data_IF_465781172405
#
_entry.id   IF_465781172405
#
_cell.length_a   1.000
_cell.length_b   1.000
_cell.length_c   1.000
_cell.angle_alpha   90.00
_cell.angle_beta   90.00
_cell.angle_gamma   90.00
#
_symmetry.space_group_name_H-M   'P 1'
#
loop_
_entity.id
_entity.type
_entity.pdbx_description
1 polymer ?
#
# COMPACT_ATOMS: atom_id res chain seq x y z
N UNK A 1 10.39 -24.51 -4.93
CA UNK A 1 9.95 -24.26 -3.24
C UNK A 1 10.22 -23.25 -3.25
N UNK A 2 11.44 -22.86 -3.46
CA UNK A 2 12.29 -21.24 -2.41
C UNK A 2 11.50 -20.11 -3.57
N UNK A 3 11.05 -20.68 -4.50
CA UNK A 3 10.39 -19.71 -5.47
C UNK A 3 8.77 -19.09 -4.37
N UNK A 4 8.36 -20.41 -4.54
CA UNK A 4 6.64 -20.38 -3.45
C UNK A 4 7.45 -19.74 -2.28
N UNK A 5 8.24 -19.79 -1.30
CA UNK A 5 8.79 -19.43 -0.14
C UNK A 5 9.41 -18.05 0.29
N UNK A 6 10.14 -17.64 -1.23
CA UNK A 6 11.03 -16.47 -1.42
C UNK A 6 9.43 -15.38 -1.41
N UNK A 7 8.41 -15.83 -2.69
CA UNK A 7 7.20 -14.79 -2.94
C UNK A 7 6.06 -14.77 -1.87
N UNK A 8 6.11 -15.92 -0.35
CA UNK A 8 4.75 -16.25 -0.02
C UNK A 8 5.92 -16.21 1.56
N UNK A 9 6.35 -15.40 2.24
CA UNK A 9 7.49 -15.64 2.83
C UNK A 9 6.70 -15.42 4.67
N UNK A 10 5.45 -14.88 4.37
CA UNK A 10 4.53 -13.97 5.54
C UNK A 10 3.90 -15.23 6.15
N UNK A 11 3.48 -16.45 5.11
CA UNK A 11 2.05 -17.17 5.80
C UNK A 11 2.50 -18.20 5.49
N UNK A 12 2.17 -19.43 6.32
CA UNK A 12 2.18 -20.54 6.11
C UNK A 12 1.00 -21.46 5.66
N UNK A 13 0.01 -20.52 5.77
CA UNK A 13 -1.22 -20.51 4.90
C UNK A 13 -1.79 -20.40 3.88
N UNK A 14 -0.43 -18.81 3.52
CA UNK A 14 -0.35 -18.87 2.65
C UNK A 14 0.06 -19.78 1.12
N UNK A 15 1.16 -20.50 1.74
CA UNK A 15 2.07 -21.50 0.95
C UNK A 15 0.83 -22.86 0.25
N UNK A 16 0.26 -23.21 2.11
CA UNK A 16 -0.63 -24.15 1.65
C UNK A 16 -1.40 -24.03 0.92
N UNK A 17 -1.82 -23.01 0.57
CA UNK A 17 -2.97 -22.14 -0.51
C UNK A 17 -2.78 -22.37 -2.07
N UNK A 18 -1.48 -21.94 -1.72
CA UNK A 18 -0.68 -22.07 -3.31
C UNK A 18 -0.77 -23.09 -3.62
N UNK A 19 -0.18 -24.06 -2.90
CA UNK A 19 -0.32 -25.62 -3.32
C UNK A 19 -0.97 -26.36 -3.70
N UNK A 20 -2.51 -26.02 -2.90
CA UNK A 20 -3.66 -26.44 -3.18
C UNK A 20 -4.21 -26.00 -4.58
N UNK A 21 -4.18 -24.76 -4.85
CA UNK A 21 -4.07 -24.08 -6.06
C UNK A 21 -3.69 -24.82 -7.35
N UNK A 22 -2.37 -24.87 -7.24
CA UNK A 22 -1.88 -25.62 -7.97
C UNK A 22 -2.13 -26.65 -7.94
N UNK A 23 -2.58 -27.37 -7.59
CA UNK A 23 -3.41 -28.86 -7.55
C UNK A 23 -4.23 -29.04 -8.19
N UNK A 24 -5.32 -27.99 -7.91
CA UNK A 24 -6.38 -27.84 -8.26
C UNK A 24 -6.57 -27.40 -9.86
N UNK A 25 -5.74 -26.61 -10.22
CA UNK A 25 -5.36 -26.30 -11.46
C UNK A 25 -4.87 -27.71 -12.71
N UNK A 26 -4.11 -28.16 -11.94
CA UNK A 26 -3.40 -29.08 -12.90
C UNK A 26 -4.48 -30.48 -12.95
N UNK A 27 -5.47 -30.47 -11.33
CA UNK A 27 -6.19 -31.90 -11.81
C UNK A 27 -7.70 -31.04 -13.04
N UNK A 28 -7.93 -29.76 -12.77
CA UNK A 28 -8.67 -28.97 -13.61
C UNK A 28 -8.54 -29.41 -15.15
N UNK A 29 -7.52 -29.06 -15.62
CA UNK A 29 -6.61 -29.05 -16.75
C UNK A 29 -6.18 -30.63 -17.41
N UNK A 30 -6.22 -31.51 -16.60
CA UNK A 30 -6.29 -32.86 -17.03
C UNK A 30 -4.48 -32.38 -16.55
N UNK A 31 -3.81 -31.96 -16.64
CA UNK A 31 -2.45 -32.01 -16.44
C UNK A 31 -1.64 -33.13 -15.68
N UNK A 32 -0.46 -33.60 -16.25
CA UNK A 32 -0.01 -34.84 -14.84
C UNK A 32 0.83 -33.39 -14.00
N UNK A 33 1.34 -33.43 -12.84
CA UNK A 33 1.74 -32.62 -11.84
C UNK A 33 3.48 -32.76 -12.51
N UNK A 34 3.87 -34.02 -13.53
CA UNK A 34 5.07 -33.49 -14.04
C UNK A 34 4.89 -32.46 -15.10
N UNK A 35 4.28 -32.28 -15.89
CA UNK A 35 4.24 -31.39 -16.75
C UNK A 35 3.57 -29.63 -16.47
N UNK A 36 3.70 -29.71 -14.65
CA UNK A 36 3.53 -28.24 -14.07
C UNK A 36 5.37 -27.98 -14.06
N UNK A 37 5.64 -26.70 -15.14
CA UNK A 37 6.69 -26.07 -14.83
C UNK A 37 6.66 -24.62 -13.72
N UNK A 38 7.97 -24.61 -13.94
CA UNK A 38 8.29 -22.97 -13.04
C UNK A 38 7.26 -21.86 -13.84
N UNK A 39 7.58 -21.62 -14.81
CA UNK A 39 6.85 -20.86 -15.12
C UNK A 39 5.31 -20.61 -15.37
N UNK A 40 4.52 -22.13 -15.20
CA UNK A 40 3.36 -22.36 -15.36
C UNK A 40 2.93 -21.98 -13.42
N UNK A 41 3.90 -22.42 -12.41
CA UNK A 41 4.04 -21.96 -10.66
C UNK A 41 3.92 -20.57 -10.86
N UNK A 42 4.61 -19.99 -11.28
CA UNK A 42 5.15 -18.44 -11.06
C UNK A 42 3.59 -17.91 -11.77
N UNK A 43 3.15 -17.98 -12.99
CA UNK A 43 1.65 -17.23 -13.22
C UNK A 43 0.57 -17.43 -12.33
N UNK A 44 -0.08 -19.08 -11.69
CA UNK A 44 -0.41 -19.14 -11.27
C UNK A 44 -0.45 -18.20 -9.70
N UNK A 45 0.89 -18.51 -9.38
CA UNK A 45 1.21 -17.62 -7.61
C UNK A 45 1.36 -15.79 -8.32
N UNK A 46 1.84 -15.70 -9.37
CA UNK A 46 1.39 -14.09 -9.30
C UNK A 46 -0.15 -13.69 -9.99
N UNK A 47 -1.01 -14.54 -10.10
CA UNK A 47 -2.51 -14.11 -9.75
C UNK A 47 -3.35 -13.83 -8.75
N UNK A 48 -2.59 -15.12 -7.62
CA UNK A 48 -2.85 -15.26 -6.14
C UNK A 48 -1.99 -13.99 -5.45
N UNK A 49 -0.78 -13.48 -6.14
CA UNK A 49 -0.51 -12.08 -5.42
C UNK A 49 -1.36 -10.86 -5.74
N UNK A 50 -1.06 -10.38 -6.97
CA UNK A 50 -2.22 -9.55 -7.41
C UNK A 50 -3.28 -9.75 -7.07
N UNK A 51 -4.22 -10.28 -6.27
CA UNK A 51 -5.17 -10.40 -5.82
C UNK A 51 -5.23 -10.59 -4.33
N UNK A 52 -3.87 -10.44 -3.63
CA UNK A 52 -3.92 -10.17 -2.22
C UNK A 52 -3.26 -8.81 -1.67
N UNK A 53 -1.95 -8.69 -2.89
CA UNK A 53 -1.60 -7.61 -2.78
C UNK A 53 -2.62 -6.17 -3.28
N UNK A 54 -3.16 -5.63 -2.99
CA UNK A 54 -3.69 -4.43 -3.33
C UNK A 54 -2.45 -3.34 -3.15
N UNK A 55 -1.66 -3.41 -4.35
CA UNK A 55 -0.38 -2.27 -4.64
C UNK A 55 -1.01 -1.03 -3.84
N UNK A 56 -1.27 -0.73 -2.91
CA UNK A 56 -1.13 0.68 -2.47
C UNK A 56 -0.66 1.70 -2.75
N UNK A 57 -1.01 2.72 -3.87
CA UNK A 57 -0.09 3.60 -4.51
C UNK A 57 -0.33 5.37 -4.19
N UNK A 58 0.51 5.61 -4.37
CA UNK A 58 0.46 7.04 -3.97
C UNK A 58 -0.76 7.65 -4.40
N UNK A 59 -1.17 7.80 -5.79
CA UNK A 59 -2.34 8.09 -6.49
C UNK A 59 -3.55 7.66 -5.25
N UNK A 60 -3.89 6.21 -5.19
CA UNK A 60 -4.51 6.00 -4.27
C UNK A 60 -4.78 6.81 -2.81
N UNK A 61 -3.75 7.16 -2.48
CA UNK A 61 -3.75 7.31 -0.63
C UNK A 61 -3.84 9.40 -1.24
N UNK A 62 -3.72 9.50 -1.99
CA UNK A 62 -3.65 11.32 -2.71
C UNK A 62 -5.18 11.31 -2.45
N UNK A 63 -5.70 10.33 -3.50
CA UNK A 63 -6.98 10.27 -3.84
C UNK A 63 -8.22 10.43 -2.56
N UNK A 64 -8.04 9.43 -1.85
CA UNK A 64 -8.33 9.08 -0.62
C UNK A 64 -8.52 9.95 0.55
N UNK A 65 -7.63 10.65 0.37
CA UNK A 65 -6.51 11.90 1.85
C UNK A 65 -8.04 13.51 0.92
N UNK A 66 -7.56 13.31 -0.51
CA UNK A 66 -8.30 14.79 -0.75
C UNK A 66 -10.10 14.35 -0.79
N UNK A 67 -10.57 12.82 -0.98
CA UNK A 67 -11.58 12.51 -0.74
C UNK A 67 -12.42 13.10 0.84
N UNK A 68 -11.85 12.90 2.08
CA UNK A 68 -11.67 12.85 3.33
C UNK A 68 -11.93 14.43 3.61
N UNK A 69 -10.89 15.18 2.88
CA UNK A 69 -11.06 16.49 3.44
C UNK A 69 -11.65 17.45 2.23
N UNK A 70 -12.45 16.91 1.11
CA UNK A 70 -13.02 17.98 0.17
C UNK A 70 -11.98 18.50 -0.31
N UNK A 71 -10.42 17.97 -0.91
CA UNK A 71 -10.19 18.73 -1.87
C UNK A 71 -9.56 17.91 -3.08
N UNK A 72 -9.70 18.83 -4.21
CA UNK A 72 -8.67 18.25 -4.77
C UNK A 72 -7.14 17.89 -4.84
N UNK A 73 -6.35 16.73 -6.18
CA UNK A 73 -5.45 16.16 -6.23
C UNK A 73 -4.18 17.28 -6.03
N UNK A 74 -4.57 18.55 -7.00
CA UNK A 74 -4.36 19.44 -7.69
C UNK A 74 -4.04 20.13 -6.45
N UNK A 75 -4.55 20.48 -5.90
CA UNK A 75 -4.44 21.35 -4.86
C UNK A 75 -3.80 20.99 -3.24
N UNK A 76 -3.49 19.83 -3.42
CA UNK A 76 -3.03 18.94 -2.37
C UNK A 76 -1.61 18.99 -2.83
N UNK A 77 -1.19 19.23 -3.97
CA UNK A 77 -0.09 19.27 -4.53
C UNK A 77 0.67 20.45 -4.88
N UNK A 78 -0.16 21.53 -4.45
CA UNK A 78 0.29 23.16 -4.50
C UNK A 78 0.89 23.69 -3.85
N UNK A 79 1.77 24.37 -3.80
CA UNK A 79 3.14 24.92 -3.19
C UNK A 79 2.45 26.00 -1.76
N UNK A 80 1.54 25.40 -1.29
CA UNK A 80 0.49 26.36 -0.65
C UNK A 80 0.87 25.71 1.12
N UNK A 81 0.62 26.69 1.87
CA UNK A 81 1.16 26.43 3.63
C UNK A 81 -0.06 26.77 4.21
N UNK A 82 -1.36 26.97 3.90
CA UNK A 82 -2.46 27.63 4.19
C UNK A 82 -2.66 25.86 5.05
N UNK A 83 -3.39 25.72 6.15
CA UNK A 83 -3.97 24.46 6.62
C UNK A 83 -4.88 23.44 6.41
N UNK A 84 -5.47 24.43 5.60
CA UNK A 84 -6.55 23.29 4.77
C UNK A 84 -6.18 22.13 3.90
N UNK A 85 -4.87 22.60 3.36
CA UNK A 85 -4.57 21.88 2.37
C UNK A 85 -2.84 21.28 2.60
N UNK A 86 -1.94 21.94 3.31
CA UNK A 86 -0.83 21.41 4.26
C UNK A 86 -1.07 20.58 5.19
N UNK A 87 -1.81 20.16 5.91
CA UNK A 87 -2.28 18.83 6.78
C UNK A 87 -3.09 18.30 6.19
N UNK A 88 -4.00 18.10 5.09
CA UNK A 88 -4.30 17.09 4.64
C UNK A 88 -2.58 16.19 3.66
N UNK A 89 -1.95 16.72 3.18
CA UNK A 89 -0.58 16.52 2.56
C UNK A 89 0.20 15.93 3.53
N UNK A 90 0.09 16.75 4.97
CA UNK A 90 0.85 15.61 5.92
C UNK A 90 0.62 14.21 6.38
N UNK A 91 -1.19 14.14 6.35
CA UNK A 91 -1.59 13.01 6.17
C UNK A 91 -1.17 12.15 5.14
N UNK A 92 -1.32 12.50 3.85
CA UNK A 92 -0.92 11.78 2.84
C UNK A 92 0.63 11.17 2.52
N UNK A 93 1.40 12.32 2.96
CA UNK A 93 2.62 12.07 3.43
C UNK A 93 2.75 10.59 4.27
N UNK A 94 2.35 10.62 5.87
CA UNK A 94 2.35 10.00 6.77
C UNK A 94 2.23 8.20 6.19
N UNK A 95 0.65 8.05 5.55
CA UNK A 95 0.39 7.24 4.89
C UNK A 95 1.33 6.48 3.96
N UNK A 96 1.70 7.29 2.79
CA UNK A 96 2.66 7.06 2.38
C UNK A 96 4.14 6.15 2.39
N UNK A 97 4.29 6.97 3.64
CA UNK A 97 5.78 5.81 4.62
C UNK A 97 4.83 5.22 5.33
N UNK A 98 3.88 5.07 5.44
CA UNK A 98 3.34 3.69 6.73
C UNK A 98 2.87 2.74 5.59
N UNK A 99 2.30 2.91 4.58
CA UNK A 99 1.29 1.74 3.61
C UNK A 99 2.53 1.32 2.60
N UNK A 100 3.46 2.09 2.15
CA UNK A 100 4.42 1.39 1.16
C UNK A 100 6.12 2.01 1.65
N UNK A 101 6.50 0.69 2.48
CA UNK A 101 7.32 0.96 3.49
C UNK A 101 8.81 0.92 1.93
N UNK A 102 9.16 0.34 1.23
CA UNK A 102 9.77 0.57 0.20
C UNK A 102 9.62 1.78 -0.49
N UNK A 103 9.05 2.89 -0.64
CA UNK A 103 9.47 3.96 -0.89
C UNK A 103 10.08 4.38 0.00
N UNK A 104 11.35 5.35 -0.49
CA UNK A 104 11.95 6.59 0.40
C UNK A 104 11.36 7.38 0.64
N UNK A 105 11.81 8.29 1.76
CA UNK A 105 11.49 9.54 1.79
C UNK A 105 12.02 10.85 0.98
N UNK A 106 12.70 10.28 0.35
CA UNK A 106 12.92 11.78 -0.97
C UNK A 106 11.92 11.26 -2.20
N UNK A 107 11.38 9.89 -2.22
CA UNK A 107 10.52 9.80 -3.33
C UNK A 107 9.18 10.09 -3.27
N UNK A 108 8.84 9.96 -1.64
CA UNK A 108 7.76 10.66 -0.99
C UNK A 108 7.43 12.08 -1.30
N UNK A 109 8.63 13.32 -1.21
CA UNK A 109 8.88 14.52 -1.07
C UNK A 109 8.90 14.65 -2.56
N UNK A 110 9.45 13.71 -3.57
CA UNK A 110 9.24 14.17 -4.57
C UNK A 110 8.18 14.23 -5.43
N UNK A 111 7.09 13.27 -5.01
CA UNK A 111 5.46 13.10 -5.42
C UNK A 111 4.95 14.30 -5.02
N UNK A 112 4.98 14.52 -3.80
CA UNK A 112 4.67 15.86 -3.30
C UNK A 112 5.07 17.31 -3.42
N UNK A 113 5.53 17.47 -4.68
CA UNK A 113 6.37 18.59 -4.92
C UNK A 113 7.57 19.25 -3.66
N UNK A 114 7.49 18.62 -2.66
CA UNK A 114 8.85 18.86 -1.36
C UNK A 114 10.55 18.53 -2.12
N UNK A 115 11.32 19.44 -1.96
CA UNK A 115 12.56 19.63 -2.34
C UNK A 115 13.30 18.47 -1.02
N UNK A 116 12.80 18.98 0.16
CA UNK A 116 13.70 17.83 1.31
C UNK A 116 12.78 16.68 2.07
N UNK A 117 13.47 15.84 2.09
CA UNK A 117 12.79 14.89 2.87
C UNK A 117 12.17 14.71 4.55
N UNK A 118 13.17 15.98 4.71
CA UNK A 118 12.22 16.42 6.12
C UNK A 118 11.26 16.77 6.35
N UNK A 119 10.71 17.34 5.29
CA UNK A 119 9.39 17.87 5.05
C UNK A 119 8.40 16.47 5.44
N UNK A 120 8.63 15.44 5.16
CA UNK A 120 8.04 14.31 5.20
C UNK A 120 8.20 13.64 6.71
N UNK A 121 9.36 14.03 7.30
CA UNK A 121 9.51 13.20 8.79
C UNK A 121 8.54 13.91 9.71
N UNK A 122 8.85 15.89 9.56
CA UNK A 122 7.79 16.61 9.98
C UNK A 122 6.47 16.32 9.92
N UNK A 123 6.39 15.70 8.76
CA UNK A 123 4.56 15.41 8.67
C UNK A 123 4.25 14.30 9.32
N UNK A 124 5.57 13.38 9.51
CA UNK A 124 5.29 12.05 9.94
C UNK A 124 4.81 12.52 11.74
N UNK A 125 6.08 12.95 12.06
CA UNK A 125 5.56 13.70 13.66
C UNK A 125 4.41 14.73 14.48
N UNK A 126 3.96 15.70 13.06
CA UNK A 126 2.59 16.08 13.14
C UNK A 126 1.67 15.05 12.91
N UNK A 127 1.42 13.75 12.63
CA UNK A 127 0.53 13.11 12.10
C UNK A 127 0.47 12.42 13.14
N UNK A 128 1.66 12.24 13.72
CA UNK A 128 1.36 11.36 15.14
C UNK A 128 1.20 11.76 16.74
N UNK A 129 1.61 13.17 16.45
CA UNK A 129 1.26 13.93 17.91
C UNK A 129 -0.20 14.14 18.23
N UNK A 130 -0.82 14.49 16.50
CA UNK A 130 -2.52 14.53 16.16
C UNK A 130 -3.12 12.93 16.56
N UNK A 131 -2.67 12.14 15.95
CA UNK A 131 -3.38 10.82 16.33
C UNK A 131 -3.49 10.34 17.94
N UNK A 132 -2.42 11.03 18.71
CA UNK A 132 -2.25 11.01 20.30
C UNK A 132 -3.43 11.85 21.42
N UNK A 133 -3.67 12.70 20.37
CA UNK A 133 -4.23 14.20 21.34
C UNK A 133 -5.73 14.45 20.63
N UNK A 134 -6.24 13.56 19.30
CA UNK A 134 -7.72 13.73 19.21
C UNK A 134 -7.73 12.20 18.62
N UNK A 135 -8.98 11.62 19.74
CA UNK A 135 -9.43 10.60 19.08
C UNK A 135 -10.58 10.77 18.00
N UNK A 136 -11.38 11.63 17.73
CA UNK A 136 -11.60 12.08 16.12
C UNK A 136 -10.73 11.66 15.24
N UNK A 137 -9.56 12.40 15.05
CA UNK A 137 -8.40 12.20 14.13
C UNK A 137 -8.22 10.72 13.70
N UNK A 138 -7.85 10.09 15.10
CA UNK A 138 -7.42 8.33 15.11
C UNK A 138 -8.62 7.67 14.62
N UNK A 139 -9.48 8.30 15.27
CA UNK A 139 -10.37 6.82 14.17
C UNK A 139 -11.05 7.04 12.63
N UNK A 140 -10.77 9.12 12.30
CA UNK A 140 -10.71 9.13 10.71
C UNK A 140 -9.27 8.44 10.05
N UNK A 141 -8.45 8.49 10.99
CA UNK A 141 -6.83 8.01 10.04
C UNK A 141 -7.12 6.72 10.27
N UNK A 142 -7.86 5.64 10.94
CA UNK A 142 -7.94 3.89 11.41
C UNK A 142 -8.55 3.72 9.74
N UNK A 143 -9.88 4.36 9.72
CA UNK A 143 -10.48 3.98 8.75
C UNK A 143 -10.26 4.20 7.24
N UNK A 144 -9.41 5.51 7.04
CA UNK A 144 -8.81 5.71 5.79
C UNK A 144 -7.74 4.37 5.09
N UNK A 145 -6.71 4.29 6.41
CA UNK A 145 -6.03 3.03 6.24
C UNK A 145 -7.00 1.48 6.17
N UNK A 146 -7.87 1.24 6.79
CA UNK A 146 -8.75 0.07 6.52
C UNK A 146 -9.19 0.17 4.66
N UNK A 147 -9.73 1.57 4.48
CA UNK A 147 -10.21 1.32 3.29
C UNK A 147 -9.02 1.56 1.95
N UNK A 148 -7.50 1.84 2.38
CA UNK A 148 -6.46 1.75 1.51
C UNK A 148 -6.62 0.04 1.33
N UNK A 149 -6.45 -0.71 2.50
CA UNK A 149 -6.14 -1.81 2.64
C UNK A 149 -7.39 -2.95 1.79
N UNK A 150 -8.62 -2.23 1.35
CA UNK A 150 -9.18 -3.16 0.75
C UNK A 150 -8.94 -3.01 -0.79
#
# INVERSE_FOLDING_TARGET
>A
FNFIADNITSSVRALEGSLIRILAFSSYNKLNPEDIDINLAAEILSDMISEKVHSITLDAITEKVCECYGITPVQLLEKTRKPQVAFPRQVAMYLANYLIPQLSLKDIAEYYNRKDHTTVLHAKKMVENQFREKEDFRIQLEEMIKNLKK
#
